data_IF_564392959128
#
_entry.id   IF_564392959128
#
_cell.length_a   1.000
_cell.length_b   1.000
_cell.length_c   1.000
_cell.angle_alpha   90.00
_cell.angle_beta   90.00
_cell.angle_gamma   90.00
#
_symmetry.space_group_name_H-M   'P 1'
#
loop_
_entity.id
_entity.type
_entity.pdbx_description
1 polymer ?
#
# COMPACT_ATOMS: atom_id res chain seq x y z
N UNK A 1 17.92 -6.68 3.93
CA UNK A 1 18.79 -6.47 3.01
C UNK A 1 18.19 -6.28 1.77
N UNK A 2 18.48 -4.96 0.73
CA UNK A 2 17.85 -4.16 -0.18
C UNK A 2 18.03 -4.94 -1.20
N UNK A 3 17.58 -5.26 -2.81
CA UNK A 3 17.87 -5.60 -3.58
C UNK A 3 18.26 -4.94 -4.64
N UNK A 4 18.45 -3.57 -4.51
CA UNK A 4 18.49 -1.96 -5.23
C UNK A 4 20.46 -1.86 -5.13
N UNK A 5 20.89 -2.63 -4.51
CA UNK A 5 22.14 -2.66 -4.85
C UNK A 5 23.30 -3.47 -4.81
N UNK A 6 23.13 -4.26 -5.08
CA UNK A 6 23.73 -5.56 -5.02
C UNK A 6 23.79 -5.84 -7.00
N UNK A 7 25.01 -6.04 -6.99
CA UNK A 7 25.58 -6.57 -8.99
C UNK A 7 25.31 -7.10 -9.53
N UNK A 8 24.78 -6.51 -10.41
CA UNK A 8 24.50 -7.31 -11.98
C UNK A 8 24.34 -8.54 -12.02
N UNK A 9 25.46 -9.58 -11.34
CA UNK A 9 26.17 -10.97 -11.60
C UNK A 9 24.56 -12.04 -11.25
N UNK A 10 23.96 -11.09 -10.07
CA UNK A 10 23.09 -12.16 -9.19
C UNK A 10 21.69 -12.71 -10.00
N UNK A 11 21.55 -11.73 -11.13
CA UNK A 11 20.26 -11.92 -12.17
C UNK A 11 20.22 -13.00 -13.20
N UNK A 12 21.61 -13.67 -13.33
CA UNK A 12 21.70 -14.33 -14.44
C UNK A 12 21.13 -16.18 -14.46
N UNK A 13 20.89 -16.19 -13.01
CA UNK A 13 20.43 -17.33 -12.45
C UNK A 13 19.18 -17.58 -11.28
N UNK A 14 18.34 -16.47 -11.75
CA UNK A 14 16.86 -16.38 -11.11
C UNK A 14 15.78 -17.27 -12.08
N UNK A 15 15.74 -18.34 -11.06
CA UNK A 15 14.41 -19.29 -11.89
C UNK A 15 13.22 -18.48 -11.23
N UNK A 16 13.08 -18.41 -11.71
CA UNK A 16 10.88 -17.56 -12.00
C UNK A 16 10.73 -18.69 -11.18
N UNK A 17 10.19 -18.51 -9.84
CA UNK A 17 9.37 -18.97 -9.09
C UNK A 17 7.69 -18.48 -9.22
N UNK A 18 7.17 -19.34 -9.11
CA UNK A 18 5.27 -18.48 -9.82
C UNK A 18 4.84 -18.58 -8.23
N UNK A 19 5.60 -18.54 -7.24
CA UNK A 19 4.76 -18.28 -6.10
C UNK A 19 5.36 -16.87 -6.02
N UNK A 20 6.67 -16.58 -5.73
CA UNK A 20 7.52 -15.41 -5.44
C UNK A 20 7.00 -13.87 -6.38
N UNK A 21 6.64 -14.54 -7.75
CA UNK A 21 5.62 -13.14 -8.08
C UNK A 21 4.31 -12.94 -8.22
N UNK A 22 3.55 -14.25 -7.61
CA UNK A 22 2.56 -14.03 -7.03
C UNK A 22 2.49 -12.89 -5.24
N UNK A 23 3.24 -13.19 -4.87
CA UNK A 23 3.64 -11.97 -3.72
C UNK A 23 4.36 -11.20 -3.70
N UNK A 24 5.02 -10.95 -4.90
CA UNK A 24 5.27 -9.48 -5.37
C UNK A 24 4.44 -8.93 -5.96
N UNK A 25 3.67 -9.73 -6.86
CA UNK A 25 2.58 -8.99 -7.55
C UNK A 25 1.20 -8.52 -5.99
N UNK A 26 1.04 -9.06 -4.89
CA UNK A 26 0.19 -8.60 -3.65
C UNK A 26 0.94 -7.40 -3.20
N UNK A 27 1.92 -7.24 -3.09
CA UNK A 27 3.18 -6.23 -2.69
C UNK A 27 2.97 -5.02 -3.29
N UNK A 28 3.25 -5.57 -4.54
CA UNK A 28 3.02 -3.76 -6.04
C UNK A 28 1.65 -3.58 -5.30
N UNK A 29 0.64 -3.90 -5.61
CA UNK A 29 -0.64 -3.67 -5.17
C UNK A 29 -0.87 -3.51 -4.07
N UNK A 30 -1.11 -3.86 -2.76
CA UNK A 30 -0.59 -3.02 -1.69
C UNK A 30 0.22 -1.61 -1.59
N UNK A 31 1.51 -1.49 -1.69
CA UNK A 31 1.81 -0.09 -2.32
C UNK A 31 1.36 0.44 -3.51
N UNK A 32 0.75 0.31 -4.50
CA UNK A 32 0.05 1.29 -5.28
C UNK A 32 -1.45 1.81 -4.52
N UNK A 33 -2.08 1.09 -3.55
CA UNK A 33 -3.21 1.15 -2.93
C UNK A 33 -2.82 2.49 -1.81
N UNK A 34 -1.69 1.82 -1.13
CA UNK A 34 -1.54 2.61 -0.21
C UNK A 34 -1.14 4.12 -0.64
N UNK A 35 -0.06 3.98 -1.65
CA UNK A 35 0.53 5.67 -2.32
C UNK A 35 -0.56 6.26 -2.95
N UNK A 36 -1.90 5.83 -3.58
CA UNK A 36 -2.84 5.90 -4.19
C UNK A 36 -4.11 7.19 -2.79
N UNK A 37 -4.16 6.08 -2.18
CA UNK A 37 -4.58 7.00 -0.99
C UNK A 37 -3.53 7.87 -0.23
N UNK A 38 -2.09 8.04 0.31
CA UNK A 38 -1.74 9.40 0.41
C UNK A 38 -1.98 10.14 -0.33
N UNK A 39 -1.76 10.31 -1.53
CA UNK A 39 -1.90 10.98 -2.81
C UNK A 39 -3.17 11.99 -2.71
N UNK A 40 -4.50 10.94 -2.09
CA UNK A 40 -5.45 11.73 -2.55
C UNK A 40 -5.91 12.92 -0.86
N UNK A 41 -4.90 12.09 0.27
CA UNK A 41 -5.19 12.56 1.76
C UNK A 41 -4.63 14.14 1.73
N UNK A 42 -3.21 14.27 1.27
CA UNK A 42 -1.93 15.08 0.99
C UNK A 42 -2.24 15.93 0.44
N UNK A 43 -3.46 15.94 -0.82
CA UNK A 43 -4.19 16.62 -1.79
C UNK A 43 -5.40 17.32 -1.24
N UNK A 44 -5.58 17.10 -0.51
CA UNK A 44 -6.90 17.13 0.61
C UNK A 44 -6.88 18.58 1.83
N UNK A 45 -5.43 17.67 2.22
CA UNK A 45 -4.78 18.53 3.02
C UNK A 45 -4.23 19.77 2.92
N UNK A 46 -3.43 19.93 1.96
CA UNK A 46 -2.61 20.78 1.59
C UNK A 46 -2.49 21.75 0.56
N UNK A 47 -3.40 21.51 -0.37
CA UNK A 47 -4.09 22.12 -1.33
C UNK A 47 -5.46 22.39 -1.13
N UNK A 48 -5.59 24.34 -1.41
CA UNK A 48 -6.53 24.41 -1.39
C UNK A 48 -8.15 24.42 -2.68
N UNK A 49 -9.30 24.60 -2.44
CA UNK A 49 -9.91 24.75 -3.41
C UNK A 49 -9.79 25.79 -4.29
N UNK A 50 -9.63 26.74 -3.88
CA UNK A 50 -9.32 27.88 -5.38
C UNK A 50 -7.88 28.33 -5.63
N UNK A 51 -7.70 28.17 -6.65
CA UNK A 51 -6.24 27.92 -7.37
C UNK A 51 -6.07 29.13 -8.06
N UNK A 52 -5.12 30.13 -7.15
CA UNK A 52 -4.37 31.39 -7.83
C UNK A 52 -3.58 31.02 -8.55
N UNK A 53 -2.52 30.11 -9.10
CA UNK A 53 -1.38 29.79 -10.13
C UNK A 53 -1.66 28.53 -10.42
N UNK A 54 -0.53 28.03 -11.48
CA UNK A 54 -0.52 26.60 -11.86
C UNK A 54 0.41 26.27 -10.77
N UNK A 55 1.53 27.07 -10.35
CA UNK A 55 2.43 26.02 -9.34
C UNK A 55 2.04 26.20 -8.09
N UNK A 56 3.15 25.08 -7.01
CA UNK A 56 2.53 25.16 -6.06
C UNK A 56 3.69 26.16 -5.13
N UNK A 57 2.96 27.23 -3.93
CA UNK A 57 3.32 27.68 -3.45
C UNK A 57 4.53 27.23 -2.86
N UNK A 58 4.92 27.94 -1.89
CA UNK A 58 5.90 27.57 -0.92
C UNK A 58 5.74 26.86 0.34
N UNK A 59 4.37 27.09 0.92
CA UNK A 59 3.40 26.50 2.07
C UNK A 59 3.06 25.22 1.48
N UNK A 60 2.38 24.78 0.49
CA UNK A 60 1.58 24.31 -0.52
C UNK A 60 3.07 22.63 -0.32
N UNK A 61 4.40 23.01 -0.65
CA UNK A 61 5.19 22.20 -1.20
C UNK A 61 5.78 21.86 0.60
N UNK A 62 5.76 22.53 1.48
CA UNK A 62 6.49 22.34 2.84
C UNK A 62 4.94 21.40 3.80
N UNK A 63 3.73 22.09 3.25
CA UNK A 63 2.74 20.82 3.70
C UNK A 63 2.71 19.80 3.41
N UNK A 64 3.23 19.86 2.49
CA UNK A 64 2.78 18.15 1.69
C UNK A 64 4.42 17.09 2.21
N UNK A 65 5.38 17.72 2.04
CA UNK A 65 6.70 16.93 3.00
C UNK A 65 5.92 16.67 4.09
N UNK A 66 5.25 17.57 5.20
CA UNK A 66 4.62 17.19 6.41
C UNK A 66 3.99 15.93 6.52
N UNK A 67 2.90 16.21 5.63
CA UNK A 67 2.14 15.21 5.35
C UNK A 67 1.89 14.05 5.18
N UNK A 68 2.82 13.87 4.15
CA UNK A 68 4.09 12.25 3.47
C UNK A 68 4.70 11.83 5.23
N UNK A 69 5.12 12.52 5.88
CA UNK A 69 5.77 12.06 6.94
C UNK A 69 4.91 11.50 8.15
N UNK A 70 4.12 12.29 8.31
CA UNK A 70 3.32 11.89 9.18
C UNK A 70 2.02 11.22 8.79
N UNK A 71 1.80 11.53 7.17
CA UNK A 71 1.06 9.51 6.55
C UNK A 71 1.17 7.97 6.45
N UNK A 72 3.03 7.98 6.31
CA UNK A 72 3.53 7.07 6.74
C UNK A 72 3.94 6.68 8.34
N UNK A 73 3.83 7.40 9.16
CA UNK A 73 4.46 7.49 10.49
C UNK A 73 2.99 6.57 11.12
N UNK A 74 1.79 7.45 10.61
CA UNK A 74 0.38 7.02 11.08
C UNK A 74 -0.26 5.90 10.56
N UNK A 75 0.45 5.21 8.99
CA UNK A 75 0.18 3.77 8.79
C UNK A 75 1.11 2.44 9.41
N UNK A 76 2.02 2.81 10.24
CA UNK A 76 2.59 2.26 10.79
C UNK A 76 2.21 2.59 12.31
N UNK A 77 1.90 3.03 12.56
CA UNK A 77 1.48 3.26 14.08
C UNK A 77 -0.07 2.06 14.16
N UNK A 78 -1.06 2.55 12.80
CA UNK A 78 -2.18 1.95 12.95
C UNK A 78 -1.94 -0.03 12.23
N UNK A 79 -0.94 -0.27 11.53
CA UNK A 79 -0.53 -1.48 11.07
C UNK A 79 -0.19 -2.06 12.52
N UNK A 80 1.28 -1.75 13.22
CA UNK A 80 1.07 -2.44 14.86
C UNK A 80 0.19 -3.08 15.58
N UNK A 81 -1.31 -1.17 15.54
CA UNK A 81 -2.31 -1.49 16.41
C UNK A 81 -3.06 -2.67 15.87
N UNK A 82 -3.37 -3.15 14.58
CA UNK A 82 -3.81 -3.96 13.69
C UNK A 82 -3.32 -5.39 14.08
N UNK A 83 -2.09 -5.56 13.94
CA UNK A 83 -1.32 -6.95 13.74
C UNK A 83 -1.09 -7.40 15.78
N UNK A 84 -1.81 -6.03 16.57
CA UNK A 84 -1.75 -6.55 18.07
C UNK A 84 -2.90 -6.74 18.65
N UNK A 85 -4.05 -6.71 17.60
CA UNK A 85 -5.55 -6.97 17.72
C UNK A 85 -5.44 -8.21 16.88
N UNK A 86 -4.47 -9.13 16.34
CA UNK A 86 -4.70 -10.47 15.50
C UNK A 86 -6.04 -9.84 14.41
N UNK A 87 -5.93 -9.19 13.49
CA UNK A 87 -7.33 -8.93 12.91
C UNK A 87 -6.74 -9.38 11.38
N UNK A 88 -7.44 -10.70 11.20
CA UNK A 88 -7.45 -11.63 9.85
C UNK A 88 -8.72 -11.03 9.21
N UNK A 89 -8.38 -11.44 7.83
CA UNK A 89 -9.91 -11.13 6.74
C UNK A 89 -11.25 -11.59 7.42
N UNK A 90 -10.38 -13.49 7.59
CA UNK A 90 -11.50 -14.49 8.26
C UNK A 90 -11.95 -14.62 9.26
N UNK A 91 -11.77 -14.09 10.53
CA UNK A 91 -12.14 -13.84 11.92
C UNK A 91 -12.80 -13.06 11.78
N UNK A 92 -12.01 -11.60 11.13
CA UNK A 92 -12.68 -10.65 11.95
C UNK A 92 -13.76 -9.62 11.53
N UNK A 93 -13.89 -10.02 9.71
CA UNK A 93 -14.94 -10.18 8.91
C UNK A 93 -15.86 -10.65 8.30
N UNK A 94 -17.26 -11.06 9.23
CA UNK A 94 -17.90 -12.09 8.43
C UNK A 94 -18.55 -11.78 7.16
N UNK A 95 -17.96 -10.49 6.55
CA UNK A 95 -18.65 -10.89 5.02
C UNK A 95 -17.73 -11.82 4.23
N UNK A 96 -16.37 -11.39 4.60
CA UNK A 96 -15.80 -12.11 3.54
C UNK A 96 -15.47 -13.60 3.54
N UNK A 97 -15.67 -14.47 4.36
CA UNK A 97 -16.26 -15.94 4.81
C UNK A 97 -16.85 -16.50 3.85
N UNK A 98 -18.22 -15.86 3.71
CA UNK A 98 -19.34 -15.88 3.06
C UNK A 98 -18.87 -15.62 1.58
N UNK A 99 -18.04 -14.72 0.76
CA UNK A 99 -17.36 -14.89 -0.08
C UNK A 99 -16.35 -15.68 -0.40
N UNK A 100 -15.34 -16.43 0.73
CA UNK A 100 -14.85 -17.81 0.48
C UNK A 100 -15.55 -18.83 -0.01
N UNK A 101 -16.50 -18.96 0.79
CA UNK A 101 -17.34 -20.37 0.58
C UNK A 101 -17.94 -20.20 -0.80
N UNK A 102 -18.62 -18.97 -0.98
CA UNK A 102 -19.02 -18.94 -2.80
C UNK A 102 -17.46 -19.38 -3.53
N UNK A 103 -16.43 -18.44 -3.45
CA UNK A 103 -15.41 -18.91 -3.93
C UNK A 103 -14.71 -20.57 -4.04
N UNK A 104 -14.81 -21.13 -2.81
CA UNK A 104 -14.49 -22.59 -2.75
C UNK A 104 -16.08 -23.63 -3.42
N UNK A 105 -17.27 -23.07 -3.66
CA UNK A 105 -17.80 -23.62 -3.90
C UNK A 105 -17.85 -23.91 -5.64
N UNK A 106 -17.31 -22.78 -6.37
CA UNK A 106 -17.11 -22.06 -7.98
C UNK A 106 -16.18 -22.82 -8.16
N UNK A 107 -15.01 -23.17 -7.79
CA UNK A 107 -13.89 -23.99 -7.92
C UNK A 107 -14.26 -25.69 -7.86
N UNK A 108 -15.12 -25.78 -7.59
CA UNK A 108 -15.82 -27.67 -7.42
C UNK A 108 -16.21 -27.68 -8.52
N UNK A 109 -16.95 -26.60 -9.45
CA UNK A 109 -17.80 -27.17 -10.55
C UNK A 109 -17.06 -26.91 -11.83
#
# INVERSE_FOLDING_TARGET
MSVFLGSSAQFSQATIDPEKIKLADIQFSAMAFTFNKLLRRCEQKCLLREYGEGELTKGEQECIDRCVSKYVKANVIIGEHLQKQRLDPFNSMPEYRKVQDILASSVKS
#
